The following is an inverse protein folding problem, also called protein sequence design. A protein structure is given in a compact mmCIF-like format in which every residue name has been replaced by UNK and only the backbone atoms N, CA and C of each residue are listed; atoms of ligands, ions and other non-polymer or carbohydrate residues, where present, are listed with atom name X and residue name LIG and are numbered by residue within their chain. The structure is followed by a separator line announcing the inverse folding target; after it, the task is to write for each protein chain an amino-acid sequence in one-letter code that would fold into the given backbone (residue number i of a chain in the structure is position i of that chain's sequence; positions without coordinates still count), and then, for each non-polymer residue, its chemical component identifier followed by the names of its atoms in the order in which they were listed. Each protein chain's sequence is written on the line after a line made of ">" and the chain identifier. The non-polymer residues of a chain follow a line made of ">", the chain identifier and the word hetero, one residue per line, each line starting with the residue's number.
data_IF_996475623842
#
_entry.id   IF_996475623842
#
_cell.length_a   1.000
_cell.length_b   1.000
_cell.length_c   1.000
_cell.angle_alpha   90.00
_cell.angle_beta   90.00
_cell.angle_gamma   90.00
#
_symmetry.space_group_name_H-M   'P 1'
#
loop_
_entity.id
_entity.type
_entity.pdbx_description
1 polymer ?
#
# COMPACT_ATOMS: atom_id res chain seq x y z
N UNK A 1 21.33 -3.93 2.65
CA UNK A 1 20.00 -4.76 1.85
C UNK A 1 18.63 -5.22 2.43
N UNK A 2 18.51 -5.11 3.55
CA UNK A 2 17.08 -5.74 3.98
C UNK A 2 16.19 -5.08 4.64
N UNK A 3 16.04 -3.69 4.92
CA UNK A 3 15.43 -2.76 5.83
C UNK A 3 14.18 -2.08 5.32
N UNK A 4 14.70 -1.61 3.63
CA UNK A 4 13.34 -1.49 2.99
C UNK A 4 12.53 -2.27 2.31
N UNK A 5 13.17 -3.48 1.64
CA UNK A 5 13.25 -4.15 1.29
C UNK A 5 11.63 -5.07 1.72
N UNK A 6 11.99 -5.51 3.61
CA UNK A 6 10.86 -6.00 4.20
C UNK A 6 9.56 -5.02 4.33
N UNK A 7 9.80 -3.86 4.45
CA UNK A 7 9.18 -2.83 4.38
C UNK A 7 8.12 -2.91 3.59
N UNK A 8 8.36 -2.86 2.49
CA UNK A 8 7.56 -3.30 1.13
C UNK A 8 7.28 -4.32 0.66
N UNK A 9 7.44 -5.36 1.43
CA UNK A 9 7.47 -6.65 1.38
C UNK A 9 6.58 -6.84 2.37
N UNK A 10 6.23 -6.70 3.80
CA UNK A 10 5.28 -6.43 4.57
C UNK A 10 4.20 -5.84 4.15
N UNK A 11 3.81 -4.59 3.11
CA UNK A 11 2.95 -4.10 2.38
C UNK A 11 2.34 -4.32 1.48
N UNK A 12 3.04 -5.58 1.01
CA UNK A 12 2.86 -6.24 -0.32
C UNK A 12 1.91 -6.99 0.63
N UNK A 13 2.25 -8.06 1.23
CA UNK A 13 1.40 -8.98 1.85
C UNK A 13 0.52 -8.70 2.90
N UNK A 14 0.56 -7.24 3.19
CA UNK A 14 -0.86 -7.00 4.12
C UNK A 14 -1.79 -6.61 3.26
N UNK A 15 -1.95 -5.68 1.82
CA UNK A 15 -2.55 -5.49 0.78
C UNK A 15 -2.74 -7.07 0.31
N UNK A 16 -2.25 -7.69 0.39
CA UNK A 16 -3.00 -8.94 -0.42
C UNK A 16 -3.90 -9.84 0.71
N UNK A 17 -3.40 -9.69 1.88
CA UNK A 17 -4.74 -10.10 3.23
C UNK A 17 -5.62 -9.09 3.10
N UNK A 18 -5.72 -7.90 2.71
CA UNK A 18 -6.81 -7.23 2.65
C UNK A 18 -7.70 -7.34 1.25
N UNK A 19 -6.99 -7.95 0.35
CA UNK A 19 -7.42 -7.86 -1.37
C UNK A 19 -8.37 -9.45 -0.80
N UNK A 20 -7.71 -10.52 -0.10
CA UNK A 20 -8.02 -12.30 -0.28
C UNK A 20 -8.88 -12.49 0.98
N UNK A 21 -8.44 -11.97 1.75
CA UNK A 21 -9.09 -12.06 3.34
C UNK A 21 -10.37 -11.68 3.60
N UNK A 22 -10.55 -10.19 2.65
CA UNK A 22 -11.13 -9.37 3.01
C UNK A 22 -11.68 -8.18 4.51
N UNK A 23 -10.60 -8.59 4.73
CA UNK A 23 -10.28 -8.12 6.08
C UNK A 23 -10.04 -6.50 6.03
N UNK A 24 -11.40 -5.66 5.72
CA UNK A 24 -11.44 -4.38 5.80
C UNK A 24 -11.40 -3.66 7.05
N UNK A 25 -11.89 -4.62 7.68
CA UNK A 25 -11.96 -4.27 9.60
C UNK A 25 -10.40 -3.93 9.91
N UNK A 26 -9.34 -4.36 9.55
CA UNK A 26 -8.21 -4.14 9.69
C UNK A 26 -7.62 -2.22 8.89
N UNK A 27 -8.56 -1.63 8.43
CA UNK A 27 -8.42 -0.19 7.99
C UNK A 27 -8.51 0.44 9.05
N UNK A 28 -7.26 1.37 9.17
CA UNK A 28 -7.91 2.71 10.35
C UNK A 28 -9.59 3.34 10.10
N UNK A 29 -10.45 3.61 10.62
CA UNK A 29 -11.35 4.24 10.39
C UNK A 29 -12.58 3.68 9.75
N UNK A 30 -12.19 2.50 10.15
CA UNK A 30 -13.67 1.48 9.19
C UNK A 30 -14.41 1.22 10.35
N UNK A 31 -15.56 1.58 9.77
CA UNK A 31 -16.79 1.37 10.95
C UNK A 31 -17.84 0.35 9.69
N UNK A 32 -18.72 -1.01 10.18
CA UNK A 32 -19.25 -1.74 9.61
C UNK A 32 -20.61 -0.90 8.85
N UNK A 33 -21.26 0.43 9.83
CA UNK A 33 -22.34 0.62 9.39
C UNK A 33 -22.03 1.80 8.41
N UNK A 34 -20.74 2.62 8.10
CA UNK A 34 -20.66 3.12 6.59
C UNK A 34 -20.49 2.75 5.33
N UNK A 35 -20.12 1.54 5.51
CA UNK A 35 -20.04 0.59 3.98
C UNK A 35 -20.42 -0.71 3.73
N UNK A 36 -21.41 -0.21 2.76
CA UNK A 36 -22.27 -1.30 1.98
C UNK A 36 -21.52 -2.33 1.22
N UNK A 37 -20.55 -2.17 0.55
CA UNK A 37 -19.62 -2.67 -0.45
C UNK A 37 -18.77 -2.99 0.40
N UNK A 38 -18.54 -3.46 1.33
CA UNK A 38 -16.80 -4.32 1.72
C UNK A 38 -16.23 -5.10 0.52
N UNK A 39 -16.35 -5.57 -0.10
CA UNK A 39 -15.91 -6.26 -1.11
C UNK A 39 -15.07 -5.61 -2.42
N UNK A 40 -15.98 -4.54 -2.84
CA UNK A 40 -15.14 -3.30 -3.60
C UNK A 40 -14.53 -2.65 -2.76
N UNK A 41 -14.74 -2.06 -1.59
CA UNK A 41 -13.31 -1.56 -0.94
C UNK A 41 -12.41 -2.51 -0.67
N UNK A 42 -12.18 -4.02 -0.26
CA UNK A 42 -11.46 -4.54 -0.14
C UNK A 42 -10.23 -4.91 -1.74
N UNK A 43 -10.91 -5.10 -2.39
CA UNK A 43 -10.67 -5.50 -3.79
C UNK A 43 -9.72 -3.97 -4.16
N UNK A 44 -10.33 -2.86 -4.16
CA UNK A 44 -9.97 -1.63 -4.81
C UNK A 44 -8.98 -1.12 -4.01
N UNK A 45 -8.61 -1.23 -2.70
CA UNK A 45 -7.42 -1.04 -1.46
C UNK A 45 -6.61 -1.68 -1.72
N UNK A 46 -7.25 -2.93 -1.91
CA UNK A 46 -5.97 -4.50 -1.79
C UNK A 46 -5.15 -4.11 -3.12
N UNK A 47 -5.93 -4.23 -4.48
CA UNK A 47 -5.30 -3.72 -5.25
C UNK A 47 -3.89 -2.85 -5.87
N UNK A 48 -5.08 -1.70 -5.37
CA UNK A 48 -4.04 -0.39 -5.04
C UNK A 48 -2.66 -0.54 -4.54
N UNK A 49 -3.17 -1.13 -2.78
CA UNK A 49 -1.18 -1.20 -2.22
C UNK A 49 -0.87 -2.64 -2.59
N UNK A 50 -1.22 -3.54 -3.57
CA UNK A 50 -0.39 -4.30 -4.46
C UNK A 50 0.19 -3.62 -5.17
N UNK A 51 -0.40 -2.85 -6.21
CA UNK A 51 -0.02 -1.79 -7.28
C UNK A 51 1.36 -1.30 -6.80
N UNK A 52 0.78 -0.22 -5.74
CA UNK A 52 2.00 0.10 -5.14
C UNK A 52 3.49 -0.26 -4.46
N UNK A 53 3.09 -1.29 -3.71
CA UNK A 53 4.12 -2.27 -3.51
C UNK A 53 4.81 -3.32 -4.49
N UNK A 54 4.31 -3.39 -5.46
CA UNK A 54 5.45 -3.79 -6.37
C UNK A 54 5.74 -2.60 -7.49
N UNK A 55 5.63 -1.43 -7.20
CA UNK A 55 6.50 -0.40 -7.67
C UNK A 55 7.31 -0.38 -7.25
N UNK A 56 6.74 -0.16 -5.89
CA UNK A 56 7.86 0.30 -5.05
C UNK A 56 9.07 -0.48 -4.24
N UNK A 57 8.84 -2.06 -4.61
CA UNK A 57 9.50 -2.55 -4.44
C UNK A 57 10.57 -2.43 -6.20
N UNK A 58 9.89 -2.87 -7.23
CA UNK A 58 10.93 -2.43 -8.65
C UNK A 58 12.07 -0.97 -8.25
N UNK A 59 11.55 -0.14 -8.24
CA UNK A 59 12.25 1.02 -7.92
C UNK A 59 13.34 0.86 -7.22
N UNK A 60 12.78 0.29 -5.82
CA UNK A 60 14.07 -0.43 -4.69
C UNK A 60 15.29 -1.23 -5.01
N UNK A 61 15.00 -2.08 -6.39
CA UNK A 61 15.94 -2.95 -7.22
C UNK A 61 16.78 -2.46 -7.98
N UNK A 62 15.83 -1.33 -8.64
CA UNK A 62 16.49 -0.23 -9.73
C UNK A 62 17.39 0.34 -9.33
N UNK A 63 17.04 0.86 -8.26
CA UNK A 63 17.96 1.73 -7.90
C UNK A 63 18.96 1.25 -6.92
N UNK A 64 18.83 0.07 -6.70
CA UNK A 64 20.48 -0.98 -6.56
C UNK A 64 21.20 -1.13 -7.79
N UNK A 65 21.06 -1.67 -8.52
CA UNK A 65 21.64 -1.48 -9.68
C UNK A 65 22.55 -0.52 -9.66
N UNK A 66 22.21 0.94 -9.55
CA UNK A 66 22.70 2.40 -9.75
C UNK A 66 24.16 1.69 -8.57
N UNK A 67 25.79 1.88 -9.39
CA UNK A 67 26.68 1.74 -8.31
C UNK A 67 27.25 2.41 -7.60
N UNK A 68 25.99 3.97 -6.91
CA UNK A 68 26.40 4.66 -6.20
C UNK A 68 25.63 5.01 -4.92
N UNK A 69 25.81 4.01 -3.96
CA UNK A 69 25.55 3.90 -2.62
C UNK A 69 24.59 5.18 -1.87
N UNK A 70 25.01 6.34 -2.53
CA UNK A 70 24.01 7.39 -1.64
C UNK A 70 22.98 7.30 -3.02
N UNK A 71 22.95 7.29 -3.58
CA UNK A 71 21.99 7.50 -4.91
C UNK A 71 20.73 6.15 -4.13
N UNK A 72 21.14 5.05 -4.12
CA UNK A 72 20.48 4.04 -3.69
C UNK A 72 20.21 4.20 -2.17
N UNK A 73 20.41 5.04 -1.50
CA UNK A 73 19.88 5.40 0.06
C UNK A 73 18.61 6.62 -0.08
N UNK A 74 18.98 7.59 -1.06
CA UNK A 74 18.13 8.30 -1.49
C UNK A 74 16.67 7.76 -1.63
N UNK A 75 17.12 6.93 -3.14
CA UNK A 75 15.94 6.24 -3.59
C UNK A 75 15.16 5.19 -2.80
N UNK A 76 15.80 4.53 -1.79
CA UNK A 76 14.97 3.72 -0.94
C UNK A 76 14.12 4.93 -0.10
N UNK A 77 14.47 5.91 0.67
CA UNK A 77 13.73 6.63 1.32
C UNK A 77 12.55 7.21 0.36
N UNK A 78 12.84 7.60 -0.66
CA UNK A 78 11.70 8.51 -1.55
C UNK A 78 10.49 7.51 -1.96
N UNK A 79 11.37 6.01 -2.40
CA UNK A 79 9.90 4.53 -2.27
C UNK A 79 9.03 4.21 -1.43
N UNK A 80 10.38 4.28 -0.34
CA UNK A 80 9.21 4.14 1.10
C UNK A 80 8.38 5.24 1.73
N UNK A 81 8.88 6.46 1.68
CA UNK A 81 7.75 7.56 1.86
C UNK A 81 6.56 7.58 0.96
N UNK A 82 6.99 7.28 -0.44
CA UNK A 82 5.83 7.01 -1.48
C UNK A 82 4.92 5.58 -1.29
N UNK A 83 5.49 5.01 -0.45
CA UNK A 83 4.72 3.79 -0.05
C UNK A 83 3.60 3.68 0.96
N UNK A 84 4.27 4.58 1.86
CA UNK A 84 3.36 5.36 3.34
C UNK A 84 2.47 6.40 2.86
N UNK A 85 2.79 7.24 1.92
CA UNK A 85 1.71 8.07 1.60
C UNK A 85 0.70 7.70 0.59
N UNK A 86 1.02 7.43 -0.08
CA UNK A 86 0.24 6.09 -1.21
C UNK A 86 -0.30 5.46 -0.88
N UNK A 87 -0.25 4.56 0.34
CA UNK A 87 -0.97 3.61 0.96
C UNK A 87 -2.16 4.75 1.72
N UNK A 88 -2.21 5.04 1.89
CA UNK A 88 -2.62 6.36 2.96
C UNK A 88 -3.61 7.20 1.97
N UNK A 89 -3.23 7.91 1.27
CA UNK A 89 -4.09 8.06 -0.42
C UNK A 89 -5.02 7.22 -0.70
N UNK A 90 -4.68 5.82 -1.00
CA UNK A 90 -5.62 5.16 -1.32
C UNK A 90 -6.19 4.89 -0.71
N UNK A 91 -6.45 4.31 0.96
CA UNK A 91 -7.25 4.45 1.79
C UNK A 91 -8.30 5.13 2.15
N UNK A 92 -7.74 6.52 2.01
CA UNK A 92 -8.63 7.62 2.21
C UNK A 92 -9.75 7.73 0.81
N UNK A 93 -9.26 7.59 -0.50
CA UNK A 93 -9.93 7.84 -1.46
C UNK A 93 -11.10 6.34 -1.62
N UNK A 94 -10.70 4.96 -0.91
CA UNK A 94 -11.13 4.05 -0.62
C UNK A 94 -12.31 4.27 -0.25
N UNK A 95 -12.13 4.83 0.88
CA UNK A 95 -13.14 5.00 1.83
C UNK A 95 -13.96 6.27 1.78
N UNK A 96 -13.60 6.71 0.65
CA UNK A 96 -14.22 8.32 0.40
C UNK A 96 -15.25 7.61 -0.76
N UNK A 97 -14.57 6.86 -1.64
CA UNK A 97 -15.37 6.44 -2.98
C UNK A 97 -16.80 5.50 -2.47
N UNK A 98 -16.38 4.58 -1.70
CA UNK A 98 -16.82 3.07 -0.81
C UNK A 98 -18.15 3.83 0.01
N UNK A 99 -17.84 4.58 1.11
CA UNK A 99 -18.43 5.40 2.44
C UNK A 99 -19.97 5.36 1.65
N UNK A 100 -21.26 5.06 2.09
CA UNK A 100 -22.05 5.38 2.01
C UNK A 100 -22.48 6.77 2.01
N UNK A 101 -23.09 7.60 1.25
CA UNK A 101 -23.64 9.42 1.36
C UNK A 101 -25.42 9.08 1.80
N UNK A 102 -25.42 8.55 3.36
CA UNK A 102 -26.70 9.09 3.63
C UNK A 102 -27.09 10.30 3.53
#
# INVERSE_FOLDING_TARGET
>A
MSRFVWLGAFFLILGLIIRVGKKVELLPGYNKEDFDDKEGLAKWSGNMLFLMSVLSLGGILIGHLISHPIVGLVMGVVYSMMLICGGIMVLMVGSAKFKNKK
#
